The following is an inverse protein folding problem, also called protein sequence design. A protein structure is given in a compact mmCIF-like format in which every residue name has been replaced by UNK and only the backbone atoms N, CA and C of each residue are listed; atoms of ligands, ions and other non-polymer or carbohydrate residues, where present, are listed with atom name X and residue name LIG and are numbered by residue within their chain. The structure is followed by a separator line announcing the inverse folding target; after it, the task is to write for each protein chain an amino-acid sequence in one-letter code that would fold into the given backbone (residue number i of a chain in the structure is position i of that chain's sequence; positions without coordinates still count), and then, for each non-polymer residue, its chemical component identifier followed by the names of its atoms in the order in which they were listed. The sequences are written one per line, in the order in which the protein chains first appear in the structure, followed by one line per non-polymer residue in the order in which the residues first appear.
data_IF_371666213507
#
_entry.id   IF_371666213507
#
_cell.length_a   1.000
_cell.length_b   1.000
_cell.length_c   1.000
_cell.angle_alpha   90.00
_cell.angle_beta   90.00
_cell.angle_gamma   90.00
#
_symmetry.space_group_name_H-M   'P 1'
#
loop_
_entity.id
_entity.type
_entity.pdbx_description
1 polymer ?
#
# COMPACT_ATOMS: atom_id res chain seq x y z
N UNK A 1 10.93 27.97 11.58
CA UNK A 1 10.35 26.67 12.23
C UNK A 1 8.58 26.88 12.00
N UNK A 2 8.19 26.34 11.15
CA UNK A 2 6.78 25.94 11.34
C UNK A 2 6.08 25.87 12.81
N UNK A 3 4.55 26.65 12.54
CA UNK A 3 4.01 26.58 13.80
C UNK A 3 3.18 25.67 14.70
N UNK A 4 3.15 24.61 13.60
CA UNK A 4 2.35 23.07 13.95
C UNK A 4 2.70 22.15 12.94
N UNK A 5 2.58 20.67 13.44
CA UNK A 5 3.36 19.63 13.06
C UNK A 5 2.25 19.03 12.65
N UNK A 6 1.33 18.76 13.30
CA UNK A 6 -0.19 18.56 13.21
C UNK A 6 -1.22 19.39 12.91
N UNK A 7 -2.52 19.07 11.87
CA UNK A 7 -3.23 19.57 11.45
C UNK A 7 -4.69 18.59 11.20
N UNK A 8 -5.24 19.09 12.05
CA UNK A 8 -6.78 17.85 12.15
C UNK A 8 -7.57 18.22 11.11
N UNK A 9 -8.13 17.18 10.22
CA UNK A 9 -9.33 17.23 8.94
C UNK A 9 -10.82 17.17 9.49
N UNK A 10 -11.63 17.92 9.44
CA UNK A 10 -12.94 17.28 9.39
C UNK A 10 -13.45 17.07 8.00
N UNK A 11 -14.62 15.84 7.93
CA UNK A 11 -15.26 15.53 6.50
C UNK A 11 -16.55 16.43 6.77
N UNK A 12 -17.23 16.55 5.41
CA UNK A 12 -18.32 17.29 5.28
C UNK A 12 -19.54 17.57 6.21
N UNK A 13 -19.28 16.13 7.11
CA UNK A 13 -20.59 16.06 8.25
C UNK A 13 -20.01 16.63 9.99
N UNK A 14 -19.04 17.36 9.81
CA UNK A 14 -18.14 17.91 10.66
C UNK A 14 -17.43 17.17 11.44
N UNK A 15 -17.18 15.46 11.30
CA UNK A 15 -16.98 14.49 12.04
C UNK A 15 -15.22 14.34 11.65
N UNK A 16 -14.67 14.15 12.73
CA UNK A 16 -13.07 14.33 12.07
C UNK A 16 -12.83 12.70 11.24
N UNK A 17 -11.42 12.93 10.36
CA UNK A 17 -10.95 11.93 9.69
C UNK A 17 -10.50 10.79 10.17
N UNK A 18 -10.12 9.91 10.04
CA UNK A 18 -9.19 8.54 11.14
C UNK A 18 -7.63 8.73 10.62
N UNK A 19 -6.93 8.88 11.64
CA UNK A 19 -5.66 9.38 11.27
C UNK A 19 -4.56 8.20 11.45
N UNK A 20 -3.91 7.98 10.30
CA UNK A 20 -3.07 6.78 10.45
C UNK A 20 -1.46 7.51 10.58
N UNK A 21 -0.32 7.22 11.54
CA UNK A 21 0.31 7.55 11.09
C UNK A 21 1.69 6.77 10.05
N UNK A 22 1.66 6.91 9.03
CA UNK A 22 2.46 5.90 8.24
C UNK A 22 4.16 6.26 8.21
N UNK A 23 5.02 5.23 8.14
CA UNK A 23 6.23 5.04 8.21
C UNK A 23 7.30 4.38 7.45
N UNK A 24 8.48 4.64 6.93
CA UNK A 24 9.57 3.67 5.95
C UNK A 24 10.36 2.56 6.96
N UNK A 25 10.45 3.57 8.06
CA UNK A 25 11.29 2.86 9.22
C UNK A 25 10.84 2.58 10.45
N UNK A 26 9.80 2.47 10.55
CA UNK A 26 8.55 2.41 12.18
C UNK A 26 8.88 4.17 12.40
N UNK A 27 9.54 4.01 13.94
CA UNK A 27 9.69 5.90 14.49
C UNK A 27 11.10 6.33 14.10
N UNK A 28 11.84 5.85 13.16
CA UNK A 28 12.90 6.25 13.01
C UNK A 28 13.67 6.69 11.66
N UNK A 29 12.34 6.83 10.88
CA UNK A 29 12.23 6.84 9.07
C UNK A 29 11.24 8.60 9.14
N UNK A 30 11.28 8.32 7.93
CA UNK A 30 10.18 9.72 7.31
C UNK A 30 8.95 9.03 7.47
N UNK A 31 8.15 9.75 8.07
CA UNK A 31 6.93 9.98 8.15
C UNK A 31 5.88 10.71 7.57
N UNK A 32 4.39 10.31 7.05
CA UNK A 32 3.73 11.05 7.37
C UNK A 32 2.31 10.87 8.16
N UNK A 33 1.38 11.75 8.16
CA UNK A 33 0.01 11.62 8.59
C UNK A 33 -1.51 11.08 7.55
N UNK A 34 -1.80 9.87 7.41
CA UNK A 34 -3.21 10.00 6.21
C UNK A 34 -4.29 10.09 7.31
N UNK A 35 -4.86 10.68 6.14
CA UNK A 35 -6.48 10.40 6.74
C UNK A 35 -7.38 9.60 6.22
N UNK A 36 -7.95 8.79 6.50
CA UNK A 36 -9.08 7.68 6.06
C UNK A 36 -10.66 7.97 5.92
N UNK A 37 -10.68 7.95 4.77
CA UNK A 37 -12.86 8.29 4.73
C UNK A 37 -12.69 6.77 5.36
N UNK A 38 -12.62 5.75 4.61
CA UNK A 38 -12.76 4.61 5.61
C UNK A 38 -11.61 3.86 6.16
N UNK A 39 -12.03 2.98 7.28
CA UNK A 39 -10.55 2.34 8.25
C UNK A 39 -9.93 1.67 7.61
N UNK A 40 -8.26 1.30 7.75
CA UNK A 40 -7.87 0.56 6.86
C UNK A 40 -7.79 -0.53 7.39
N UNK A 41 -7.70 -1.17 9.09
CA UNK A 41 -8.30 -2.08 10.16
C UNK A 41 -9.34 -2.79 9.96
N UNK A 42 -10.55 -2.19 9.07
CA UNK A 42 -11.58 -3.08 8.48
C UNK A 42 -11.19 -4.38 8.00
N UNK A 43 -10.80 -6.03 8.79
CA UNK A 43 -10.64 -7.16 8.25
C UNK A 43 -11.98 -7.56 8.13
N UNK A 44 -12.50 -8.24 7.19
CA UNK A 44 -13.53 -9.17 7.38
C UNK A 44 -13.11 -10.90 7.91
N UNK A 45 -11.78 -10.98 7.06
CA UNK A 45 -11.29 -12.44 7.45
C UNK A 45 -9.99 -12.63 6.73
N UNK A 46 -9.00 -13.66 6.85
CA UNK A 46 -7.88 -14.09 6.08
C UNK A 46 -7.92 -15.24 6.08
N UNK A 47 -7.52 -15.48 5.01
CA UNK A 47 -7.28 -16.90 4.14
C UNK A 47 -5.71 -16.86 3.89
N UNK A 48 -5.45 -18.76 4.17
CA UNK A 48 -4.52 -19.23 3.87
C UNK A 48 -4.36 -19.28 2.33
N UNK A 49 -3.75 -18.76 1.31
CA UNK A 49 -3.01 -18.61 -0.02
C UNK A 49 -2.31 -19.87 -0.31
N UNK A 50 -2.06 -20.62 -1.33
CA UNK A 50 -0.87 -20.85 -1.76
C UNK A 50 0.10 -20.14 -1.82
N UNK A 51 1.58 -20.88 -1.86
CA UNK A 51 2.89 -20.12 -1.67
C UNK A 51 3.27 -20.03 -3.09
N UNK A 52 2.70 -18.26 -3.27
CA UNK A 52 3.20 -17.57 -4.19
C UNK A 52 4.85 -16.79 -4.36
N UNK A 53 5.59 -17.16 -2.92
CA UNK A 53 6.89 -16.64 -3.40
C UNK A 53 7.51 -16.79 -5.07
N UNK A 54 8.32 -15.95 -5.37
CA UNK A 54 9.10 -15.74 -6.58
C UNK A 54 9.96 -16.91 -6.65
N UNK A 55 9.95 -17.69 -7.74
CA UNK A 55 11.06 -18.86 -7.41
C UNK A 55 12.41 -17.80 -8.02
N UNK A 56 13.62 -17.93 -7.81
CA UNK A 56 14.79 -18.42 -8.10
C UNK A 56 14.57 -18.67 -9.78
N UNK A 57 14.98 -18.12 -10.40
CA UNK A 57 15.18 -18.26 -12.02
C UNK A 57 16.42 -18.85 -11.72
N UNK A 58 17.31 -19.66 -12.66
CA UNK A 58 18.33 -19.58 -13.07
C UNK A 58 19.37 -18.79 -13.54
N UNK A 59 20.21 -18.33 -13.24
CA UNK A 59 21.20 -17.53 -14.34
C UNK A 59 21.50 -17.85 -15.66
N UNK A 60 20.70 -17.98 -16.38
CA UNK A 60 20.77 -17.73 -17.91
C UNK A 60 20.92 -16.67 -18.07
N UNK A 61 21.61 -16.70 -19.84
CA UNK A 61 21.36 -15.66 -20.49
C UNK A 61 20.63 -14.98 -21.06
N UNK A 62 20.56 -13.56 -20.75
CA UNK A 62 19.53 -12.35 -20.97
C UNK A 62 18.87 -12.57 -22.35
N UNK A 63 17.67 -13.34 -22.66
CA UNK A 63 17.06 -13.29 -24.05
C UNK A 63 15.66 -11.75 -24.41
N UNK A 64 15.65 -11.91 -25.05
CA UNK A 64 14.45 -11.06 -25.61
C UNK A 64 13.13 -12.10 -25.85
N UNK A 65 12.12 -11.82 -24.67
CA UNK A 65 10.93 -12.34 -24.30
C UNK A 65 9.77 -11.46 -25.15
N UNK A 66 9.38 -11.51 -25.93
CA UNK A 66 8.65 -10.83 -26.12
C UNK A 66 7.18 -10.95 -25.80
N UNK A 67 6.55 -10.47 -25.01
CA UNK A 67 5.14 -10.25 -24.07
C UNK A 67 3.80 -10.44 -25.29
N UNK A 68 2.74 -11.69 -25.57
CA UNK A 68 2.00 -11.88 -26.19
C UNK A 68 0.65 -11.44 -25.55
N UNK A 69 0.34 -9.92 -25.20
CA UNK A 69 -0.86 -9.57 -24.78
C UNK A 69 -2.08 -9.99 -25.40
N UNK A 70 -2.25 -10.20 -26.44
CA UNK A 70 -3.23 -10.22 -27.37
C UNK A 70 -4.63 -11.36 -27.18
N UNK A 71 -3.74 -12.23 -25.89
CA UNK A 71 -4.60 -13.69 -25.97
C UNK A 71 -4.63 -13.34 -24.36
N UNK A 72 -4.25 -12.47 -23.62
CA UNK A 72 -4.36 -12.54 -21.69
C UNK A 72 -5.95 -12.46 -21.91
N UNK A 73 -6.28 -13.13 -20.50
CA UNK A 73 -7.89 -12.85 -20.56
C UNK A 73 -7.89 -11.55 -19.87
N UNK A 74 -8.90 -10.44 -20.29
CA UNK A 74 -9.01 -9.04 -19.85
C UNK A 74 -9.56 -9.34 -18.46
N UNK A 75 -9.36 -8.48 -17.86
CA UNK A 75 -9.51 -8.39 -16.42
C UNK A 75 -11.21 -7.43 -15.99
#
# INVERSE_FOLDING_TARGET
MPQKHHVQFRQPDGALYKEEVFGTRGFSGRSSTLYHIRMPTQVAGFERLEDRRPQLVQDEALQHRPLKTHNLPQK
#
